data_IF_281485473690
#
_entry.id   IF_281485473690
#
_cell.length_a   1.000
_cell.length_b   1.000
_cell.length_c   1.000
_cell.angle_alpha   90.00
_cell.angle_beta   90.00
_cell.angle_gamma   90.00
#
_symmetry.space_group_name_H-M   'P 1'
#
loop_
_entity.id
_entity.type
_entity.pdbx_description
1 polymer ?
2 polymer ?
3 polymer ?
4 non-polymer ?
5 water ?
#
loop_
_entity_poly.entity_id
_entity_poly.type
_entity_poly.pdbx_seq_one_letter_code
_entity_poly.pdbx_strand_id
2 'polydeoxyribonucleotide' '(DC)(DG)(DC)(DT)(DA)(DG)(DT)(DG)(DA)(DT)(DA)(DC)(DA)(DT)' ?
3 'polydeoxyribonucleotide' '(DT)(DC)(DT)(DC)(DG)(DT)(DC)(DA)(DC)(DT)(DA)(DG)(DC)(DG)' ?
#
# COMPACT_ATOMS: atom_id res chain seq x y z
N UNK A 2 -3.01 4.51 -7.04
CA UNK A 2 -1.98 5.36 -6.47
C UNK A 2 -1.31 6.26 -7.50
N UNK A 3 -0.03 6.04 -7.72
CA UNK A 3 0.74 6.83 -8.69
C UNK A 3 0.61 6.24 -10.08
N UNK A 4 -0.20 6.85 -10.93
CA UNK A 4 -0.44 6.33 -12.27
C UNK A 4 0.78 6.46 -13.16
N UNK A 5 1.17 5.35 -13.78
CA UNK A 5 2.24 5.34 -14.75
C UNK A 5 3.65 5.47 -14.17
N UNK A 6 3.77 5.25 -12.85
CA UNK A 6 5.05 5.38 -12.19
C UNK A 6 6.02 4.28 -12.61
N UNK A 7 5.53 3.05 -12.74
CA UNK A 7 6.37 1.93 -13.14
C UNK A 7 6.98 2.11 -14.53
N UNK A 8 6.18 2.61 -15.46
CA UNK A 8 6.66 2.84 -16.83
C UNK A 8 7.64 4.00 -16.89
N UNK A 9 7.45 4.98 -16.03
CA UNK A 9 8.27 6.18 -16.03
C UNK A 9 9.71 5.87 -15.64
N UNK A 10 9.87 4.97 -14.67
CA UNK A 10 11.20 4.62 -14.17
C UNK A 10 11.56 3.17 -14.45
N UNK A 11 11.08 2.64 -15.58
CA UNK A 11 11.31 1.24 -15.92
C UNK A 11 12.80 0.94 -16.13
N UNK A 12 13.60 1.99 -16.35
CA UNK A 12 15.03 1.83 -16.55
C UNK A 12 15.71 1.28 -15.29
N UNK A 13 15.11 1.53 -14.13
CA UNK A 13 15.67 1.10 -12.86
C UNK A 13 15.17 -0.29 -12.47
N UNK A 14 14.31 -0.87 -13.31
CA UNK A 14 13.76 -2.19 -13.04
C UNK A 14 14.72 -3.29 -13.47
N UNK A 15 14.81 -4.33 -12.67
CA UNK A 15 15.66 -5.47 -12.95
C UNK A 15 14.90 -6.77 -12.74
N UNK A 16 14.66 -7.51 -13.82
CA UNK A 16 14.02 -8.83 -13.74
C UNK A 16 14.83 -9.77 -12.85
N UNK A 17 14.19 -10.36 -11.84
CA UNK A 17 14.89 -11.26 -10.93
C UNK A 17 14.09 -12.53 -10.67
N UNK A 18 14.64 -13.38 -9.80
CA UNK A 18 13.91 -14.53 -9.27
C UNK A 18 14.03 -14.50 -7.75
N UNK A 19 13.09 -15.15 -7.07
CA UNK A 19 13.04 -15.10 -5.61
C UNK A 19 14.25 -15.74 -4.94
N UNK A 20 14.96 -16.60 -5.68
CA UNK A 20 16.19 -17.22 -5.17
C UNK A 20 17.17 -16.19 -4.62
N UNK A 21 17.18 -15.00 -5.23
CA UNK A 21 18.07 -13.92 -4.86
C UNK A 21 17.92 -13.55 -3.39
N UNK A 22 16.79 -13.89 -2.79
CA UNK A 22 16.54 -13.60 -1.39
C UNK A 22 16.40 -14.86 -0.55
N UNK A 23 17.22 -15.87 -0.87
CA UNK A 23 17.21 -17.12 -0.10
C UNK A 23 17.88 -16.91 1.25
N UNK A 24 17.24 -17.41 2.31
CA UNK A 24 17.74 -17.25 3.65
C UNK A 24 17.53 -15.85 4.19
N UNK A 25 16.73 -15.06 3.47
CA UNK A 25 16.43 -13.69 3.88
C UNK A 25 14.94 -13.55 4.21
N UNK A 26 14.56 -12.38 4.73
CA UNK A 26 13.18 -12.13 5.09
C UNK A 26 12.54 -11.14 4.14
N UNK A 27 11.37 -11.48 3.61
CA UNK A 27 10.64 -10.63 2.68
C UNK A 27 9.22 -10.36 3.17
N UNK A 28 8.78 -9.11 3.06
CA UNK A 28 7.44 -8.73 3.48
C UNK A 28 6.49 -8.67 2.29
N UNK A 29 5.26 -9.18 2.47
CA UNK A 29 4.32 -9.29 1.36
C UNK A 29 3.06 -8.45 1.57
N UNK A 30 2.77 -7.57 0.61
CA UNK A 30 1.50 -6.84 0.60
C UNK A 30 0.39 -7.82 0.23
N UNK A 31 -0.09 -8.55 1.23
CA UNK A 31 -0.99 -9.68 1.00
C UNK A 31 -2.26 -9.34 0.24
N UNK A 32 -2.74 -8.10 0.37
CA UNK A 32 -4.00 -7.69 -0.25
C UNK A 32 -4.05 -7.95 -1.76
N UNK A 33 -2.91 -7.88 -2.43
CA UNK A 33 -2.85 -8.12 -3.86
C UNK A 33 -3.14 -9.59 -4.18
N UNK A 34 -2.56 -10.48 -3.38
CA UNK A 34 -2.80 -11.90 -3.51
C UNK A 34 -4.24 -12.24 -3.13
N UNK A 35 -4.75 -11.57 -2.10
CA UNK A 35 -6.11 -11.80 -1.63
C UNK A 35 -7.12 -11.39 -2.69
N UNK A 36 -6.85 -10.26 -3.33
CA UNK A 36 -7.74 -9.70 -4.34
C UNK A 36 -7.71 -10.54 -5.61
N UNK A 37 -6.51 -10.80 -6.13
CA UNK A 37 -6.37 -11.60 -7.33
C UNK A 37 -6.88 -13.03 -7.10
N UNK A 38 -6.83 -13.48 -5.85
CA UNK A 38 -7.33 -14.79 -5.49
C UNK A 38 -8.83 -14.80 -5.27
N UNK A 39 -9.39 -13.64 -4.99
CA UNK A 39 -10.84 -13.51 -4.79
C UNK A 39 -11.55 -13.31 -6.11
N UNK A 40 -10.82 -12.82 -7.12
CA UNK A 40 -11.40 -12.64 -8.45
C UNK A 40 -11.88 -13.97 -9.03
N UNK A 41 -11.15 -15.04 -8.74
CA UNK A 41 -11.50 -16.38 -9.20
C UNK A 41 -12.87 -16.83 -8.65
N UNK A 42 -13.09 -16.62 -7.36
CA UNK A 42 -14.35 -16.99 -6.72
C UNK A 42 -15.20 -15.76 -6.41
N UNK A 43 -15.51 -14.99 -7.44
CA UNK A 43 -16.26 -13.75 -7.28
C UNK A 43 -17.75 -14.02 -7.05
N UNK A 44 -18.33 -14.86 -7.89
CA UNK A 44 -19.77 -15.13 -7.84
C UNK A 44 -20.14 -15.84 -6.54
N UNK A 45 -19.22 -16.63 -6.00
CA UNK A 45 -19.42 -17.29 -4.71
C UNK A 45 -19.64 -16.27 -3.61
N UNK A 46 -18.77 -15.26 -3.55
CA UNK A 46 -18.86 -14.20 -2.54
C UNK A 46 -20.05 -13.28 -2.82
N UNK A 47 -20.42 -13.17 -4.09
CA UNK A 47 -21.54 -12.32 -4.49
C UNK A 47 -22.87 -12.92 -4.07
N UNK A 48 -22.97 -14.24 -4.16
CA UNK A 48 -24.20 -14.94 -3.77
C UNK A 48 -24.29 -15.14 -2.26
N UNK A 49 -23.14 -15.05 -1.58
CA UNK A 49 -23.07 -15.32 -0.16
C UNK A 49 -22.80 -16.79 0.09
N UNK A 50 -22.33 -17.48 -0.95
CA UNK A 50 -22.04 -18.90 -0.90
C UNK A 50 -20.61 -19.14 -0.40
N UNK A 51 -20.46 -20.03 0.60
CA UNK A 51 -19.17 -20.35 1.24
C UNK A 51 -18.08 -20.79 0.25
N UNK A 52 -16.88 -20.28 0.43
CA UNK A 52 -15.75 -20.62 -0.43
C UNK A 52 -14.41 -20.14 0.13
N UNK A 53 -13.35 -20.88 -0.19
CA UNK A 53 -12.01 -20.52 0.27
C UNK A 53 -10.90 -20.80 -0.75
N UNK A 54 -11.12 -20.42 -2.00
CA UNK A 54 -10.12 -20.61 -3.04
C UNK A 54 -8.97 -19.63 -2.87
N UNK A 55 -9.30 -18.42 -2.44
CA UNK A 55 -8.30 -17.36 -2.26
C UNK A 55 -7.28 -17.74 -1.20
N UNK A 56 -7.72 -18.53 -0.22
CA UNK A 56 -6.83 -19.05 0.80
C UNK A 56 -5.78 -19.96 0.17
N UNK A 57 -6.23 -20.88 -0.67
CA UNK A 57 -5.32 -21.77 -1.38
C UNK A 57 -4.41 -21.04 -2.34
N UNK A 58 -4.89 -19.91 -2.85
CA UNK A 58 -4.10 -19.06 -3.74
C UNK A 58 -2.93 -18.40 -2.99
N UNK A 59 -3.28 -17.64 -1.96
CA UNK A 59 -2.29 -17.00 -1.11
C UNK A 59 -1.30 -18.00 -0.54
N UNK A 60 -1.82 -19.17 -0.14
CA UNK A 60 -0.96 -20.21 0.40
C UNK A 60 -0.13 -20.87 -0.68
N UNK A 61 -0.57 -20.77 -1.93
CA UNK A 61 0.23 -21.26 -3.05
C UNK A 61 1.47 -20.38 -3.20
N UNK A 62 1.25 -19.06 -3.22
CA UNK A 62 2.39 -18.14 -3.29
C UNK A 62 3.32 -18.29 -2.09
N UNK A 63 2.72 -18.41 -0.91
CA UNK A 63 3.47 -18.57 0.33
C UNK A 63 4.32 -19.84 0.29
N UNK A 64 3.73 -20.93 -0.18
CA UNK A 64 4.44 -22.20 -0.31
C UNK A 64 5.54 -22.12 -1.35
N UNK A 65 5.37 -21.26 -2.36
CA UNK A 65 6.44 -21.04 -3.32
C UNK A 65 7.63 -20.35 -2.65
N UNK A 66 7.35 -19.24 -1.97
CA UNK A 66 8.39 -18.50 -1.26
C UNK A 66 9.12 -19.40 -0.26
N UNK A 67 8.35 -20.25 0.42
CA UNK A 67 8.91 -21.18 1.40
C UNK A 67 9.77 -22.24 0.72
N UNK A 68 9.28 -22.77 -0.39
CA UNK A 68 10.01 -23.79 -1.14
C UNK A 68 11.35 -23.25 -1.65
N UNK A 69 11.45 -21.95 -1.86
CA UNK A 69 12.71 -21.38 -2.26
C UNK A 69 13.49 -20.88 -1.09
N UNK A 70 13.04 -21.28 0.08
CA UNK A 70 13.79 -21.02 1.30
C UNK A 70 13.83 -19.56 1.76
N UNK A 71 12.69 -18.88 1.69
CA UNK A 71 12.60 -17.50 2.13
C UNK A 71 11.63 -17.38 3.30
N UNK A 72 11.92 -16.47 4.23
CA UNK A 72 11.03 -16.22 5.36
C UNK A 72 10.08 -15.07 5.05
N UNK A 73 8.81 -15.40 4.77
CA UNK A 73 7.83 -14.37 4.39
C UNK A 73 7.09 -13.80 5.58
N UNK A 74 6.83 -12.50 5.55
CA UNK A 74 6.00 -11.85 6.55
C UNK A 74 4.78 -11.22 5.88
N UNK A 75 3.62 -11.83 6.10
CA UNK A 75 2.39 -11.34 5.50
C UNK A 75 1.90 -10.08 6.21
N UNK A 76 1.56 -9.05 5.43
CA UNK A 76 1.08 -7.80 5.99
C UNK A 76 -0.31 -7.46 5.42
N UNK A 77 -1.19 -6.99 6.29
CA UNK A 77 -2.54 -6.59 5.89
C UNK A 77 -2.82 -5.15 6.28
N UNK A 78 -3.75 -4.52 5.57
CA UNK A 78 -4.18 -3.17 5.93
C UNK A 78 -5.07 -3.21 7.16
N UNK A 79 -4.99 -2.17 7.98
CA UNK A 79 -5.82 -2.07 9.17
C UNK A 79 -6.89 -1.01 9.02
N UNK A 80 -6.85 -0.02 9.91
CA UNK A 80 -7.85 1.05 9.86
C UNK A 80 -7.60 1.97 8.68
N UNK A 81 -8.62 2.73 8.31
CA UNK A 81 -8.53 3.64 7.18
C UNK A 81 -8.23 5.06 7.66
N UNK A 82 -7.26 5.70 6.99
CA UNK A 82 -6.91 7.08 7.32
C UNK A 82 -8.08 8.01 7.03
N UNK A 83 -8.27 9.03 7.88
CA UNK A 83 -9.34 10.03 7.75
C UNK A 83 -9.34 10.76 6.40
N UNK A 84 -8.21 10.75 5.71
CA UNK A 84 -8.11 11.39 4.40
C UNK A 84 -8.54 10.45 3.28
N UNK A 85 -9.27 9.41 3.64
CA UNK A 85 -9.68 8.43 2.67
C UNK A 85 -11.06 7.87 2.94
N UNK A 86 -11.65 8.30 4.03
CA UNK A 86 -12.96 7.81 4.46
C UNK A 86 -14.03 7.89 3.37
N UNK A 87 -14.20 9.08 2.79
CA UNK A 87 -15.24 9.32 1.79
C UNK A 87 -14.93 8.62 0.47
N UNK A 88 -13.65 8.36 0.22
CA UNK A 88 -13.25 7.62 -0.98
C UNK A 88 -13.62 6.15 -0.82
N UNK A 89 -13.30 5.58 0.34
CA UNK A 89 -13.65 4.19 0.62
C UNK A 89 -15.16 4.03 0.66
N UNK A 90 -15.86 5.06 1.11
CA UNK A 90 -17.31 5.06 1.13
C UNK A 90 -17.85 5.16 -0.30
N UNK A 91 -17.14 5.88 -1.14
CA UNK A 91 -17.51 6.00 -2.55
C UNK A 91 -17.39 4.66 -3.26
N UNK A 92 -16.25 3.98 -3.04
CA UNK A 92 -16.04 2.65 -3.61
C UNK A 92 -17.06 1.67 -3.03
N UNK A 93 -17.43 1.88 -1.77
CA UNK A 93 -18.47 1.09 -1.12
C UNK A 93 -19.79 1.23 -1.87
N UNK A 94 -20.16 2.48 -2.17
CA UNK A 94 -21.39 2.76 -2.90
C UNK A 94 -21.34 2.19 -4.31
N UNK A 95 -20.17 2.23 -4.94
CA UNK A 95 -19.99 1.66 -6.27
C UNK A 95 -20.19 0.15 -6.26
N UNK A 96 -19.66 -0.50 -5.23
CA UNK A 96 -19.83 -1.95 -5.10
C UNK A 96 -21.29 -2.30 -4.80
N UNK A 97 -21.95 -1.48 -4.00
CA UNK A 97 -23.37 -1.67 -3.71
C UNK A 97 -24.20 -1.56 -4.99
N UNK A 98 -23.85 -0.57 -5.82
CA UNK A 98 -24.55 -0.35 -7.08
C UNK A 98 -24.34 -1.51 -8.05
N UNK A 99 -23.07 -1.89 -8.24
CA UNK A 99 -22.74 -3.01 -9.12
C UNK A 99 -23.35 -4.32 -8.66
N UNK A 100 -23.47 -4.49 -7.35
CA UNK A 100 -24.08 -5.69 -6.78
C UNK A 100 -25.58 -5.70 -7.00
N UNK A 101 -26.23 -4.57 -6.71
CA UNK A 101 -27.67 -4.44 -6.88
C UNK A 101 -28.09 -4.63 -8.33
N UNK A 102 -27.44 -3.89 -9.23
CA UNK A 102 -27.74 -3.99 -10.66
C UNK A 102 -27.38 -5.36 -11.20
N UNK A 103 -26.18 -5.82 -10.88
CA UNK A 103 -25.70 -7.12 -11.33
C UNK A 103 -26.58 -8.26 -10.88
N UNK A 104 -27.26 -8.07 -9.75
CA UNK A 104 -28.18 -9.07 -9.23
C UNK A 104 -29.57 -8.89 -9.84
N UNK A 105 -30.31 -7.90 -9.34
CA UNK A 105 -31.70 -7.71 -9.73
C UNK A 105 -31.90 -7.38 -11.22
N UNK A 106 -31.07 -6.50 -11.76
CA UNK A 106 -31.24 -6.07 -13.15
C UNK A 106 -30.63 -7.07 -14.13
N UNK A 107 -29.98 -8.10 -13.60
CA UNK A 107 -29.32 -9.10 -14.44
C UNK A 107 -29.47 -10.51 -13.89
N UNK A 108 -30.58 -10.76 -13.20
CA UNK A 108 -30.85 -12.09 -12.65
C UNK A 108 -31.41 -13.02 -13.73
N UNK A 109 -32.06 -12.43 -14.73
CA UNK A 109 -32.63 -13.19 -15.83
C UNK A 109 -32.15 -12.66 -17.18
N UNK A 110 -31.83 -13.57 -18.09
CA UNK A 110 -31.36 -13.19 -19.41
C UNK A 110 -29.85 -13.12 -19.49
N UNK A 111 -29.31 -11.92 -19.34
CA UNK A 111 -27.86 -11.70 -19.41
C UNK A 111 -27.15 -12.31 -18.20
N UNK A 112 -26.09 -13.06 -18.47
CA UNK A 112 -25.36 -13.75 -17.41
C UNK A 112 -23.91 -13.24 -17.32
N UNK A 113 -23.29 -13.05 -18.49
CA UNK A 113 -21.91 -12.57 -18.56
C UNK A 113 -21.77 -11.19 -17.91
N UNK A 114 -22.75 -10.33 -18.14
CA UNK A 114 -22.74 -8.99 -17.57
C UNK A 114 -22.94 -9.04 -16.05
N UNK A 115 -23.76 -9.99 -15.61
CA UNK A 115 -24.02 -10.17 -14.18
C UNK A 115 -22.74 -10.58 -13.45
N UNK A 116 -21.96 -11.44 -14.09
CA UNK A 116 -20.68 -11.88 -13.54
C UNK A 116 -19.65 -10.75 -13.60
N UNK A 117 -19.72 -9.97 -14.67
CA UNK A 117 -18.82 -8.84 -14.87
C UNK A 117 -19.11 -7.71 -13.87
N UNK A 118 -20.32 -7.71 -13.33
CA UNK A 118 -20.69 -6.74 -12.30
C UNK A 118 -20.42 -7.31 -10.91
N UNK A 119 -20.58 -8.61 -10.77
CA UNK A 119 -20.31 -9.29 -9.51
C UNK A 119 -18.83 -9.27 -9.18
N UNK A 120 -17.99 -9.31 -10.22
CA UNK A 120 -16.55 -9.28 -10.02
C UNK A 120 -16.09 -7.87 -9.63
N UNK A 121 -16.95 -6.89 -9.86
CA UNK A 121 -16.65 -5.51 -9.48
C UNK A 121 -17.15 -5.20 -8.07
N UNK A 122 -18.20 -5.92 -7.66
CA UNK A 122 -18.79 -5.73 -6.34
C UNK A 122 -18.10 -6.59 -5.29
N UNK A 123 -16.93 -7.11 -5.63
CA UNK A 123 -16.16 -7.93 -4.72
C UNK A 123 -15.45 -7.09 -3.66
N UNK A 124 -15.73 -7.38 -2.40
CA UNK A 124 -15.14 -6.65 -1.30
C UNK A 124 -14.30 -7.57 -0.41
N UNK A 125 -13.01 -7.25 -0.29
CA UNK A 125 -12.11 -8.02 0.55
C UNK A 125 -12.31 -7.67 2.01
N UNK A 126 -12.85 -8.61 2.78
CA UNK A 126 -13.15 -8.37 4.19
C UNK A 126 -11.99 -8.83 5.07
N UNK A 127 -11.98 -8.39 6.32
CA UNK A 127 -10.94 -8.79 7.25
C UNK A 127 -11.17 -10.20 7.78
N UNK A 128 -12.36 -10.74 7.54
CA UNK A 128 -12.66 -12.12 7.91
C UNK A 128 -11.89 -13.07 7.00
N UNK A 129 -11.94 -12.80 5.70
CA UNK A 129 -11.19 -13.56 4.71
C UNK A 129 -9.69 -13.48 4.99
N UNK A 130 -9.24 -12.24 5.22
CA UNK A 130 -7.84 -12.00 5.58
C UNK A 130 -7.47 -12.78 6.84
N UNK A 131 -8.43 -12.92 7.75
CA UNK A 131 -8.19 -13.67 8.98
C UNK A 131 -8.08 -15.16 8.69
N UNK A 132 -8.83 -15.64 7.70
CA UNK A 132 -8.70 -17.02 7.25
C UNK A 132 -7.30 -17.25 6.72
N UNK A 133 -6.84 -16.32 5.89
CA UNK A 133 -5.49 -16.37 5.36
C UNK A 133 -4.45 -16.36 6.49
N UNK A 134 -4.69 -15.56 7.51
CA UNK A 134 -3.78 -15.47 8.65
C UNK A 134 -3.73 -16.80 9.41
N UNK A 135 -4.90 -17.41 9.62
CA UNK A 135 -4.96 -18.71 10.28
C UNK A 135 -4.20 -19.78 9.50
N UNK A 136 -4.40 -19.81 8.18
CA UNK A 136 -3.69 -20.77 7.34
C UNK A 136 -2.17 -20.55 7.37
N UNK A 137 -1.77 -19.30 7.24
CA UNK A 137 -0.34 -18.95 7.22
C UNK A 137 0.33 -19.28 8.54
N UNK A 138 -0.35 -19.02 9.65
CA UNK A 138 0.20 -19.34 10.96
C UNK A 138 0.21 -20.85 11.17
N UNK A 139 -0.74 -21.54 10.56
CA UNK A 139 -0.78 -22.99 10.61
C UNK A 139 0.40 -23.56 9.83
N UNK A 140 0.88 -22.80 8.85
CA UNK A 140 2.07 -23.19 8.10
C UNK A 140 3.34 -22.52 8.65
N UNK A 141 3.23 -21.92 9.84
CA UNK A 141 4.38 -21.35 10.52
C UNK A 141 4.86 -20.01 10.01
N UNK A 142 4.02 -19.35 9.21
CA UNK A 142 4.37 -18.04 8.62
C UNK A 142 3.87 -16.88 9.48
N UNK A 143 4.74 -15.91 9.72
CA UNK A 143 4.39 -14.74 10.53
C UNK A 143 3.44 -13.79 9.80
N UNK A 144 2.50 -13.21 10.55
CA UNK A 144 1.57 -12.23 10.00
C UNK A 144 1.59 -10.93 10.80
N UNK A 145 1.15 -9.86 10.18
CA UNK A 145 1.10 -8.56 10.84
C UNK A 145 0.01 -7.71 10.20
N UNK A 146 -0.96 -7.29 11.00
CA UNK A 146 -1.96 -6.34 10.52
C UNK A 146 -1.53 -4.92 10.84
N UNK A 147 -1.26 -4.14 9.80
CA UNK A 147 -0.86 -2.75 9.96
C UNK A 147 -1.91 -1.97 10.74
N UNK A 148 -1.48 -0.97 11.52
CA UNK A 148 -2.45 -0.11 12.19
C UNK A 148 -3.29 0.66 11.18
N UNK A 149 -2.66 1.04 10.07
CA UNK A 149 -3.37 1.72 8.99
C UNK A 149 -3.02 1.11 7.65
N UNK A 150 -2.49 1.92 6.73
CA UNK A 150 -2.18 1.42 5.40
C UNK A 150 -0.99 0.48 5.43
N UNK A 151 -1.06 -0.55 4.59
CA UNK A 151 -0.04 -1.59 4.56
C UNK A 151 1.28 -1.08 4.01
N UNK A 152 1.23 -0.16 3.06
CA UNK A 152 2.44 0.32 2.39
C UNK A 152 3.39 1.03 3.35
N UNK A 153 2.83 1.74 4.33
CA UNK A 153 3.65 2.40 5.34
C UNK A 153 4.31 1.36 6.25
N UNK A 154 3.53 0.38 6.68
CA UNK A 154 4.03 -0.70 7.53
C UNK A 154 5.18 -1.44 6.85
N UNK A 155 4.97 -1.79 5.57
CA UNK A 155 5.97 -2.48 4.77
C UNK A 155 7.23 -1.62 4.62
N UNK A 156 7.03 -0.36 4.26
CA UNK A 156 8.14 0.58 4.13
C UNK A 156 8.94 0.64 5.44
N UNK A 157 8.26 0.60 6.57
CA UNK A 157 8.95 0.60 7.85
C UNK A 157 9.77 -0.67 8.04
N UNK A 158 9.15 -1.82 7.78
CA UNK A 158 9.83 -3.11 7.89
C UNK A 158 11.10 -3.16 7.03
N UNK A 159 11.05 -2.50 5.88
CA UNK A 159 12.17 -2.49 4.95
C UNK A 159 13.25 -1.50 5.37
N UNK A 160 12.83 -0.34 5.87
CA UNK A 160 13.75 0.73 6.25
C UNK A 160 14.37 0.50 7.62
N UNK A 161 13.96 -0.57 8.29
CA UNK A 161 14.46 -0.90 9.62
C UNK A 161 15.28 -2.18 9.58
N UNK A 162 15.42 -2.74 8.38
CA UNK A 162 16.21 -3.93 8.19
C UNK A 162 15.54 -5.23 8.61
N UNK A 163 14.27 -5.13 9.01
CA UNK A 163 13.51 -6.31 9.42
C UNK A 163 13.25 -7.22 8.22
N UNK A 164 13.02 -6.60 7.04
CA UNK A 164 12.95 -7.34 5.79
C UNK A 164 13.89 -6.72 4.77
N UNK A 165 14.22 -7.46 3.72
CA UNK A 165 15.18 -7.00 2.73
C UNK A 165 14.49 -6.56 1.44
N UNK A 166 13.27 -7.06 1.24
CA UNK A 166 12.50 -6.69 0.07
C UNK A 166 11.00 -6.71 0.38
N UNK A 167 10.22 -6.10 -0.50
CA UNK A 167 8.77 -6.06 -0.35
C UNK A 167 8.09 -6.50 -1.64
N UNK A 168 7.26 -7.54 -1.54
CA UNK A 168 6.51 -8.02 -2.69
C UNK A 168 5.14 -7.36 -2.72
N UNK A 169 4.88 -6.59 -3.78
CA UNK A 169 3.62 -5.87 -3.92
C UNK A 169 3.33 -5.55 -5.38
N UNK A 170 2.14 -5.00 -5.64
CA UNK A 170 1.80 -4.51 -6.96
C UNK A 170 1.61 -2.99 -6.92
N UNK A 171 1.64 -2.44 -5.73
CA UNK A 171 1.45 -1.00 -5.52
C UNK A 171 2.74 -0.25 -5.82
N UNK A 172 2.65 0.79 -6.63
CA UNK A 172 3.83 1.58 -7.00
C UNK A 172 4.09 2.69 -5.99
N UNK A 173 3.15 2.91 -5.08
CA UNK A 173 3.28 3.95 -4.07
C UNK A 173 4.38 3.63 -3.05
N UNK A 174 4.77 2.36 -2.97
CA UNK A 174 5.79 1.91 -2.04
C UNK A 174 7.09 2.68 -2.20
N UNK A 175 7.40 3.07 -3.44
CA UNK A 175 8.62 3.79 -3.72
C UNK A 175 8.58 5.19 -3.11
N UNK A 176 7.39 5.77 -3.07
CA UNK A 176 7.23 7.12 -2.52
C UNK A 176 7.35 7.14 -1.00
N UNK A 177 7.22 5.97 -0.39
CA UNK A 177 7.37 5.84 1.06
C UNK A 177 8.84 5.70 1.46
N UNK A 178 9.69 5.43 0.47
CA UNK A 178 11.12 5.34 0.71
C UNK A 178 11.64 3.93 0.93
N UNK A 179 11.00 2.95 0.30
CA UNK A 179 11.47 1.56 0.38
C UNK A 179 12.81 1.41 -0.33
N UNK A 180 13.57 0.39 0.07
CA UNK A 180 14.88 0.15 -0.52
C UNK A 180 14.76 -0.82 -1.69
N UNK A 181 14.01 -1.89 -1.51
CA UNK A 181 13.83 -2.90 -2.54
C UNK A 181 12.37 -3.32 -2.67
N UNK A 182 11.83 -3.19 -3.88
CA UNK A 182 10.44 -3.54 -4.14
C UNK A 182 10.33 -4.52 -5.30
N UNK A 183 9.69 -5.66 -5.05
CA UNK A 183 9.51 -6.67 -6.10
C UNK A 183 8.09 -6.63 -6.65
N UNK A 184 7.97 -6.16 -7.89
CA UNK A 184 6.67 -6.01 -8.54
C UNK A 184 6.37 -7.16 -9.50
N UNK A 185 5.09 -7.34 -9.80
CA UNK A 185 4.64 -8.27 -10.83
C UNK A 185 5.25 -9.67 -10.74
N UNK A 186 5.20 -10.26 -9.56
CA UNK A 186 5.70 -11.61 -9.36
C UNK A 186 4.63 -12.65 -9.66
N UNK A 187 5.00 -13.69 -10.39
CA UNK A 187 4.05 -14.75 -10.73
C UNK A 187 4.17 -15.94 -9.78
N UNK A 188 3.63 -17.08 -10.20
CA UNK A 188 3.57 -18.28 -9.38
C UNK A 188 4.94 -18.90 -9.11
N UNK A 189 5.89 -18.66 -10.00
CA UNK A 189 7.17 -19.36 -9.96
C UNK A 189 8.28 -18.53 -9.29
N UNK A 190 8.01 -17.26 -9.08
CA UNK A 190 8.97 -16.37 -8.46
C UNK A 190 9.64 -15.43 -9.45
N UNK A 191 8.96 -15.19 -10.57
CA UNK A 191 9.46 -14.27 -11.58
C UNK A 191 8.84 -12.89 -11.45
N UNK A 192 9.64 -11.92 -11.03
CA UNK A 192 9.14 -10.58 -10.82
C UNK A 192 10.12 -9.47 -11.16
N UNK A 193 9.63 -8.24 -11.18
CA UNK A 193 10.45 -7.06 -11.45
C UNK A 193 10.87 -6.37 -10.16
N UNK A 194 12.18 -6.28 -9.95
CA UNK A 194 12.71 -5.60 -8.78
C UNK A 194 13.11 -4.17 -9.10
N UNK A 195 12.80 -3.25 -8.19
CA UNK A 195 13.23 -1.87 -8.33
C UNK A 195 13.90 -1.38 -7.05
N UNK A 196 15.20 -1.14 -7.11
CA UNK A 196 15.95 -0.65 -5.96
C UNK A 196 15.99 0.87 -5.96
N UNK A 197 16.00 1.45 -4.77
CA UNK A 197 16.04 2.89 -4.61
C UNK A 197 17.31 3.48 -5.23
N UNK A 198 18.46 2.89 -4.89
CA UNK A 198 19.75 3.38 -5.39
C UNK A 198 19.82 3.39 -6.91
N UNK A 199 19.10 2.46 -7.54
CA UNK A 199 19.11 2.34 -8.99
C UNK A 199 18.24 3.39 -9.70
N UNK A 200 17.55 4.22 -8.92
CA UNK A 200 16.71 5.27 -9.51
C UNK A 200 17.53 6.23 -10.36
N UNK A 201 18.82 6.32 -10.08
CA UNK A 201 19.72 7.16 -10.85
C UNK A 201 19.91 6.70 -12.29
N UNK A 202 19.57 5.44 -12.56
CA UNK A 202 19.71 4.89 -13.91
C UNK A 202 18.69 5.47 -14.87
N UNK A 203 17.75 6.25 -14.36
CA UNK A 203 16.73 6.88 -15.20
C UNK A 203 17.19 8.27 -15.63
N UNK A 204 17.56 8.40 -16.90
CA UNK A 204 18.04 9.68 -17.42
C UNK A 204 16.94 10.73 -17.40
N UNK A 205 15.71 10.30 -17.69
CA UNK A 205 14.57 11.20 -17.71
C UNK A 205 14.31 11.80 -16.33
N UNK A 206 14.73 11.07 -15.31
CA UNK A 206 14.53 11.49 -13.92
C UNK A 206 15.44 12.66 -13.54
N UNK A 207 16.66 12.66 -14.08
CA UNK A 207 17.61 13.72 -13.80
C UNK A 207 18.15 13.69 -12.38
N UNK A 208 18.07 14.82 -11.69
CA UNK A 208 18.55 14.91 -10.31
C UNK A 208 17.41 14.68 -9.32
N UNK A 209 16.30 14.12 -9.79
CA UNK A 209 15.17 13.81 -8.93
C UNK A 209 15.20 12.33 -8.56
N UNK A 210 16.35 11.88 -8.07
CA UNK A 210 16.49 10.49 -7.65
C UNK A 210 16.62 10.38 -6.13
N UNK A 211 16.78 11.53 -5.47
CA UNK A 211 16.81 11.58 -4.02
C UNK A 211 15.41 11.30 -3.47
N UNK A 212 15.33 10.73 -2.28
CA UNK A 212 14.07 10.30 -1.69
C UNK A 212 13.05 11.44 -1.58
N UNK A 213 13.50 12.58 -1.07
CA UNK A 213 12.63 13.74 -0.88
C UNK A 213 12.07 14.25 -2.21
N UNK A 214 12.96 14.53 -3.16
CA UNK A 214 12.55 15.02 -4.47
C UNK A 214 11.65 14.02 -5.21
N UNK A 215 11.97 12.74 -5.09
CA UNK A 215 11.18 11.69 -5.72
C UNK A 215 9.77 11.66 -5.13
N UNK A 216 9.69 11.81 -3.81
CA UNK A 216 8.41 11.89 -3.10
C UNK A 216 7.60 13.10 -3.57
N UNK A 217 8.26 14.25 -3.66
CA UNK A 217 7.60 15.47 -4.14
C UNK A 217 7.05 15.27 -5.55
N UNK A 218 7.81 14.54 -6.37
CA UNK A 218 7.38 14.26 -7.74
C UNK A 218 6.14 13.37 -7.75
N UNK A 219 6.16 12.33 -6.91
CA UNK A 219 5.03 11.42 -6.82
C UNK A 219 3.76 12.14 -6.35
N UNK A 220 3.89 13.01 -5.36
CA UNK A 220 2.74 13.76 -4.87
C UNK A 220 2.23 14.75 -5.92
N UNK A 221 3.13 15.54 -6.48
CA UNK A 221 2.76 16.50 -7.53
C UNK A 221 2.09 15.84 -8.72
N UNK A 222 2.50 14.61 -9.03
CA UNK A 222 1.94 13.88 -10.16
C UNK A 222 0.49 13.51 -9.94
N UNK A 223 0.15 13.23 -8.68
CA UNK A 223 -1.19 12.79 -8.32
C UNK A 223 -1.16 11.48 -7.55
N UNK A 224 -1.52 11.56 -6.27
CA UNK A 224 -1.51 10.39 -5.39
C UNK A 224 -2.86 10.23 -4.69
N UNK A 225 -2.97 9.21 -3.84
CA UNK A 225 -4.22 8.96 -3.12
C UNK A 225 -4.49 9.98 -2.03
N UNK A 226 -3.43 10.66 -1.56
CA UNK A 226 -3.59 11.65 -0.49
C UNK A 226 -3.87 13.04 -1.07
N UNK A 227 -3.73 13.18 -2.38
CA UNK A 227 -3.94 14.46 -3.04
C UNK A 227 -3.99 14.33 -4.56
N UNK A 228 -5.10 14.76 -5.16
CA UNK A 228 -5.22 14.78 -6.61
C UNK A 228 -4.31 15.86 -7.17
N UNK A 229 -3.86 15.67 -8.41
CA UNK A 229 -2.94 16.61 -9.03
C UNK A 229 -3.67 17.77 -9.69
N UNK A 230 -2.94 18.85 -9.92
CA UNK A 230 -3.43 19.95 -10.75
C UNK A 230 -3.72 19.42 -12.14
N UNK A 231 -4.71 19.99 -12.82
CA UNK A 231 -5.08 19.49 -14.14
C UNK A 231 -4.00 19.82 -15.17
N UNK A 232 -3.40 18.77 -15.73
CA UNK A 232 -2.35 18.94 -16.71
C UNK A 232 -0.98 18.61 -16.16
N UNK A 233 -0.95 18.22 -14.89
CA UNK A 233 0.32 17.87 -14.25
C UNK A 233 0.42 16.36 -14.00
N UNK A 234 1.32 15.72 -14.74
CA UNK A 234 1.59 14.30 -14.56
C UNK A 234 3.02 14.09 -14.08
N UNK A 235 3.55 12.90 -14.29
CA UNK A 235 4.91 12.58 -13.87
C UNK A 235 5.95 13.41 -14.61
N UNK A 236 5.78 13.57 -15.92
CA UNK A 236 6.75 14.30 -16.73
C UNK A 236 6.85 15.76 -16.29
N UNK A 237 5.70 16.42 -16.16
CA UNK A 237 5.64 17.83 -15.77
C UNK A 237 6.18 18.06 -14.35
N UNK A 238 5.85 17.14 -13.44
CA UNK A 238 6.30 17.25 -12.06
C UNK A 238 7.81 17.08 -11.98
N UNK A 239 8.30 16.06 -12.68
CA UNK A 239 9.72 15.82 -12.78
C UNK A 239 10.44 17.03 -13.36
N UNK A 240 9.83 17.64 -14.37
CA UNK A 240 10.41 18.80 -15.05
C UNK A 240 10.51 20.00 -14.11
N UNK A 241 9.40 20.33 -13.47
CA UNK A 241 9.35 21.49 -12.59
C UNK A 241 10.27 21.27 -11.37
N UNK A 242 10.49 20.02 -11.00
CA UNK A 242 11.42 19.73 -9.92
C UNK A 242 12.88 19.85 -10.38
N UNK A 243 13.14 19.45 -11.62
CA UNK A 243 14.49 19.56 -12.18
C UNK A 243 14.90 21.02 -12.36
N UNK A 244 13.97 21.84 -12.84
CA UNK A 244 14.25 23.24 -13.12
C UNK A 244 14.49 24.07 -11.85
N UNK A 245 13.62 23.90 -10.86
CA UNK A 245 13.68 24.70 -9.64
C UNK A 245 14.88 24.33 -8.77
N UNK A 246 15.55 25.36 -8.25
CA UNK A 246 16.70 25.15 -7.37
C UNK A 246 16.34 25.40 -5.91
N UNK A 247 15.33 26.23 -5.70
CA UNK A 247 14.89 26.62 -4.35
C UNK A 247 14.43 25.42 -3.53
N UNK A 248 15.12 25.16 -2.41
CA UNK A 248 14.81 24.04 -1.51
C UNK A 248 13.38 24.07 -0.97
N UNK A 249 12.83 25.27 -0.77
CA UNK A 249 11.47 25.43 -0.29
C UNK A 249 10.48 25.02 -1.37
N UNK A 250 9.74 23.94 -1.10
CA UNK A 250 8.82 23.38 -2.09
C UNK A 250 7.57 24.26 -2.28
N UNK A 251 7.22 25.02 -1.25
CA UNK A 251 6.03 25.87 -1.29
C UNK A 251 6.11 26.92 -2.39
N UNK A 252 7.22 27.64 -2.44
CA UNK A 252 7.44 28.68 -3.45
C UNK A 252 7.47 28.06 -4.85
N UNK A 253 8.02 26.86 -4.95
CA UNK A 253 8.07 26.15 -6.23
C UNK A 253 6.67 25.84 -6.72
N UNK A 254 5.84 25.28 -5.84
CA UNK A 254 4.47 24.94 -6.20
C UNK A 254 3.69 26.21 -6.53
N UNK A 255 4.05 27.31 -5.88
CA UNK A 255 3.43 28.60 -6.18
C UNK A 255 3.87 29.13 -7.55
N UNK A 256 5.05 28.74 -8.00
CA UNK A 256 5.55 29.17 -9.30
C UNK A 256 5.50 28.05 -10.33
N UNK A 257 4.67 27.04 -10.08
CA UNK A 257 4.53 25.90 -10.98
C UNK A 257 4.04 26.34 -12.36
N UNK A 258 3.31 27.44 -12.42
CA UNK A 258 2.82 27.98 -13.67
C UNK A 258 3.93 28.71 -14.40
N UNK A 259 4.90 29.20 -13.63
CA UNK A 259 6.03 29.92 -14.19
C UNK A 259 7.05 28.96 -14.79
N UNK A 260 7.34 27.88 -14.07
CA UNK A 260 8.35 26.92 -14.51
C UNK A 260 7.91 26.08 -15.71
N UNK A 261 6.59 25.93 -15.89
CA UNK A 261 6.08 25.03 -16.92
C UNK A 261 5.49 25.77 -18.11
N UNK A 262 5.50 27.10 -18.05
CA UNK A 262 4.98 27.96 -19.11
C UNK A 262 3.51 27.67 -19.44
N UNK A 263 2.76 27.21 -18.43
CA UNK A 263 1.33 26.97 -18.62
C UNK A 263 0.51 27.66 -17.53
N UNK A 264 -0.64 28.20 -17.93
CA UNK A 264 -1.46 29.02 -17.03
C UNK A 264 -2.11 28.20 -15.92
N UNK A 265 -1.49 28.21 -14.75
CA UNK A 265 -2.01 27.46 -13.62
C UNK A 265 -2.19 28.34 -12.39
N UNK A 266 -3.42 28.41 -11.90
CA UNK A 266 -3.72 29.12 -10.67
C UNK A 266 -3.85 28.13 -9.51
N UNK A 267 -2.81 28.04 -8.70
CA UNK A 267 -2.77 27.10 -7.57
C UNK A 267 -3.81 27.44 -6.51
N UNK A 268 -4.76 26.53 -6.28
CA UNK A 268 -5.81 26.69 -5.27
C UNK A 268 -5.24 26.88 -3.86
N UNK A 269 -6.02 27.50 -2.98
CA UNK A 269 -5.58 27.79 -1.62
C UNK A 269 -5.40 26.49 -0.83
N UNK A 270 -6.26 25.52 -1.12
CA UNK A 270 -6.26 24.25 -0.40
C UNK A 270 -5.15 23.33 -0.85
N UNK A 271 -4.60 23.58 -2.04
CA UNK A 271 -3.62 22.66 -2.62
C UNK A 271 -2.28 22.66 -1.90
N UNK A 272 -1.85 23.81 -1.40
CA UNK A 272 -0.59 23.88 -0.68
C UNK A 272 -0.68 23.11 0.63
N UNK A 273 -1.72 23.41 1.41
CA UNK A 273 -1.96 22.73 2.67
C UNK A 273 -2.16 21.24 2.47
N UNK A 274 -2.86 20.88 1.40
CA UNK A 274 -3.09 19.49 1.05
C UNK A 274 -1.80 18.80 0.64
N UNK A 275 -0.89 19.56 0.04
CA UNK A 275 0.41 19.04 -0.33
C UNK A 275 1.22 18.75 0.92
N UNK A 276 1.23 19.70 1.84
CA UNK A 276 1.95 19.55 3.10
C UNK A 276 1.40 18.35 3.87
N UNK A 277 0.08 18.20 3.84
CA UNK A 277 -0.58 17.07 4.50
C UNK A 277 -0.22 15.75 3.83
N UNK A 278 -0.16 15.75 2.50
CA UNK A 278 0.21 14.54 1.76
C UNK A 278 1.63 14.10 2.11
N UNK A 279 2.56 15.06 2.03
CA UNK A 279 3.95 14.79 2.35
C UNK A 279 4.11 14.30 3.78
N UNK A 280 3.42 14.97 4.71
CA UNK A 280 3.45 14.58 6.11
C UNK A 280 2.85 13.19 6.33
N UNK A 281 1.89 12.81 5.49
CA UNK A 281 1.31 11.48 5.58
C UNK A 281 2.31 10.44 5.09
N UNK A 282 3.02 10.75 4.00
CA UNK A 282 4.06 9.86 3.49
C UNK A 282 5.18 9.69 4.48
N UNK A 283 5.47 10.75 5.24
CA UNK A 283 6.60 10.72 6.17
C UNK A 283 6.27 10.10 7.53
N UNK A 284 5.14 10.49 8.10
CA UNK A 284 4.86 10.22 9.50
C UNK A 284 3.58 9.41 9.76
N UNK A 285 3.19 8.56 8.81
CA UNK A 285 2.04 7.70 9.02
C UNK A 285 2.35 6.64 10.07
N UNK A 286 1.40 6.38 10.96
CA UNK A 286 1.64 5.48 12.09
C UNK A 286 1.78 4.03 11.64
N UNK A 287 2.83 3.38 12.13
CA UNK A 287 3.07 1.96 11.86
C UNK A 287 3.31 1.22 13.16
N UNK A 288 3.32 -0.10 13.10
CA UNK A 288 3.54 -0.91 14.29
C UNK A 288 4.95 -1.50 14.31
N UNK A 289 5.71 -1.17 15.34
CA UNK A 289 7.02 -1.76 15.55
C UNK A 289 6.86 -3.15 16.17
N UNK A 290 7.19 -4.20 15.41
CA UNK A 290 7.02 -5.57 15.91
C UNK A 290 7.98 -5.90 17.04
N UNK A 291 9.16 -5.27 17.05
CA UNK A 291 10.17 -5.54 18.06
C UNK A 291 9.83 -4.87 19.38
N UNK A 292 9.67 -3.54 19.35
CA UNK A 292 9.36 -2.78 20.55
C UNK A 292 7.90 -2.95 20.98
N UNK A 293 7.10 -3.54 20.10
CA UNK A 293 5.69 -3.82 20.35
C UNK A 293 4.91 -2.56 20.71
N UNK A 294 5.17 -1.48 19.97
CA UNK A 294 4.47 -0.22 20.18
C UNK A 294 4.19 0.50 18.86
N UNK A 295 3.46 1.61 18.95
CA UNK A 295 3.01 2.34 17.78
C UNK A 295 3.87 3.56 17.52
N UNK A 296 4.61 3.53 16.42
CA UNK A 296 5.55 4.61 16.09
C UNK A 296 5.33 5.14 14.68
N UNK A 297 5.77 6.39 14.43
CA UNK A 297 5.71 6.95 13.07
C UNK A 297 6.64 6.24 12.10
N UNK A 298 6.41 6.40 10.81
CA UNK A 298 7.27 5.80 9.79
C UNK A 298 8.69 6.36 9.92
N UNK A 299 8.78 7.68 10.04
CA UNK A 299 10.05 8.34 10.32
C UNK A 299 9.94 9.20 11.59
N UNK A 300 11.04 9.30 12.33
CA UNK A 300 11.08 10.16 13.51
C UNK A 300 10.81 11.60 13.11
N UNK A 301 9.97 12.28 13.89
CA UNK A 301 9.56 13.65 13.58
C UNK A 301 10.75 14.60 13.49
N UNK A 302 10.67 15.55 12.56
CA UNK A 302 11.70 16.57 12.40
C UNK A 302 11.52 17.70 13.39
N UNK A 303 12.36 18.73 13.27
CA UNK A 303 12.34 19.85 14.21
C UNK A 303 11.23 20.84 13.87
N UNK A 304 10.71 20.76 12.64
CA UNK A 304 9.66 21.69 12.19
C UNK A 304 8.33 21.00 11.94
N UNK A 305 7.90 20.17 12.89
CA UNK A 305 6.63 19.46 12.75
C UNK A 305 5.98 19.20 14.11
N UNK A 306 4.68 19.47 14.19
CA UNK A 306 3.94 19.29 15.43
C UNK A 306 3.01 18.08 15.34
N UNK A 307 3.32 17.03 16.12
CA UNK A 307 2.58 15.76 16.15
C UNK A 307 1.08 15.93 16.45
N UNK A 308 0.71 16.98 17.16
CA UNK A 308 -0.70 17.20 17.51
C UNK A 308 -1.53 17.60 16.30
N UNK A 309 -0.84 18.00 15.23
CA UNK A 309 -1.53 18.45 14.02
C UNK A 309 -1.49 17.40 12.90
N UNK A 310 -1.03 16.20 13.24
CA UNK A 310 -0.92 15.13 12.26
C UNK A 310 -1.92 14.01 12.51
N UNK A 311 -3.16 14.38 12.81
CA UNK A 311 -4.20 13.39 13.07
C UNK A 311 -4.58 12.65 11.79
N UNK A 312 -4.44 13.33 10.66
CA UNK A 312 -4.79 12.74 9.36
C UNK A 312 -3.81 11.63 8.97
N UNK A 313 -2.66 11.57 9.64
CA UNK A 313 -1.70 10.51 9.42
C UNK A 313 -1.93 9.35 10.38
N UNK A 314 -3.13 9.28 10.94
CA UNK A 314 -3.48 8.23 11.88
C UNK A 314 -3.33 8.66 13.32
N UNK A 315 -4.25 8.23 14.17
CA UNK A 315 -4.24 8.60 15.58
C UNK A 315 -3.71 7.47 16.46
N UNK A 316 -3.02 7.83 17.54
CA UNK A 316 -2.44 6.85 18.44
C UNK A 316 -3.51 6.14 19.27
N UNK A 317 -3.22 4.89 19.61
CA UNK A 317 -4.00 4.16 20.60
C UNK A 317 -3.02 3.50 21.56
N UNK A 318 -3.53 2.82 22.57
CA UNK A 318 -2.65 2.13 23.52
C UNK A 318 -1.88 1.02 22.80
N UNK A 319 -0.65 0.79 23.23
CA UNK A 319 0.20 -0.17 22.57
C UNK A 319 -0.32 -1.61 22.67
N UNK A 320 -1.09 -1.90 23.72
CA UNK A 320 -1.64 -3.24 23.90
C UNK A 320 -2.77 -3.51 22.91
N UNK A 321 -3.56 -2.47 22.65
CA UNK A 321 -4.62 -2.52 21.66
C UNK A 321 -4.03 -2.63 20.25
N UNK A 322 -2.99 -1.84 19.98
CA UNK A 322 -2.31 -1.87 18.70
C UNK A 322 -1.66 -3.22 18.47
N UNK A 323 -1.15 -3.82 19.54
CA UNK A 323 -0.56 -5.14 19.49
C UNK A 323 -1.62 -6.18 19.16
N UNK A 324 -2.77 -6.08 19.82
CA UNK A 324 -3.86 -7.02 19.55
C UNK A 324 -4.42 -6.86 18.14
N UNK A 325 -4.33 -5.65 17.59
CA UNK A 325 -4.74 -5.40 16.22
C UNK A 325 -3.73 -6.02 15.25
N UNK A 326 -2.45 -5.85 15.55
CA UNK A 326 -1.37 -6.38 14.72
C UNK A 326 -1.39 -7.90 14.64
N UNK A 327 -1.87 -8.55 15.70
CA UNK A 327 -1.95 -10.01 15.74
C UNK A 327 -3.20 -10.53 15.04
N UNK A 328 -4.06 -9.61 14.63
CA UNK A 328 -5.32 -9.98 13.99
C UNK A 328 -6.34 -10.49 14.98
N UNK A 329 -6.07 -10.31 16.27
CA UNK A 329 -6.98 -10.75 17.31
C UNK A 329 -8.17 -9.81 17.49
N UNK A 330 -7.89 -8.51 17.37
CA UNK A 330 -8.93 -7.49 17.56
C UNK A 330 -9.47 -7.00 16.22
N UNK A 331 -10.78 -7.01 16.08
CA UNK A 331 -11.42 -6.55 14.85
C UNK A 331 -11.15 -5.07 14.62
N UNK A 332 -10.99 -4.70 13.35
CA UNK A 332 -10.65 -3.33 12.97
C UNK A 332 -11.75 -2.34 13.33
N UNK A 333 -13.00 -2.72 13.09
CA UNK A 333 -14.13 -1.81 13.26
C UNK A 333 -14.72 -1.83 14.66
N UNK A 334 -15.17 -2.99 15.11
CA UNK A 334 -15.88 -3.09 16.37
C UNK A 334 -14.95 -3.16 17.59
N UNK A 335 -13.66 -3.38 17.33
CA UNK A 335 -12.64 -3.53 18.38
C UNK A 335 -12.90 -4.73 19.29
N UNK A 336 -13.73 -5.66 18.84
CA UNK A 336 -14.02 -6.86 19.60
C UNK A 336 -12.96 -7.93 19.39
N UNK A 337 -12.69 -8.71 20.43
CA UNK A 337 -11.72 -9.79 20.36
C UNK A 337 -12.30 -10.99 19.62
N UNK A 338 -11.80 -11.27 18.43
CA UNK A 338 -12.30 -12.37 17.62
C UNK A 338 -11.37 -13.58 17.66
N UNK A 339 -10.21 -13.41 18.26
CA UNK A 339 -9.22 -14.49 18.32
C UNK A 339 -8.29 -14.29 19.52
N UNK A 340 -7.60 -15.36 19.91
CA UNK A 340 -6.76 -15.32 21.10
C UNK A 340 -5.36 -15.87 20.82
N UNK A 341 -4.79 -15.48 19.69
CA UNK A 341 -3.44 -15.92 19.33
C UNK A 341 -2.40 -15.24 20.21
N UNK A 342 -1.44 -16.02 20.70
CA UNK A 342 -0.38 -15.49 21.55
C UNK A 342 1.00 -15.85 21.01
N UNK A 343 1.75 -14.84 20.57
CA UNK A 343 3.09 -15.06 20.01
C UNK A 343 4.09 -15.54 21.07
N UNK A 344 3.76 -15.33 22.35
CA UNK A 344 4.62 -15.76 23.43
C UNK A 344 4.56 -17.28 23.61
N UNK A 345 3.34 -17.83 23.58
CA UNK A 345 3.16 -19.26 23.76
C UNK A 345 2.80 -19.94 22.44
N UNK A 346 3.80 -20.05 21.56
CA UNK A 346 3.62 -20.69 20.26
C UNK A 346 4.43 -21.98 20.17
N UNK A 355 9.73 -13.51 15.09
CA UNK A 355 9.17 -12.16 15.11
C UNK A 355 8.66 -11.80 16.50
N UNK A 356 8.42 -10.51 16.73
CA UNK A 356 7.94 -9.99 18.01
C UNK A 356 8.89 -10.31 19.17
N UNK A 357 10.18 -10.31 18.89
CA UNK A 357 11.19 -10.60 19.91
C UNK A 357 12.46 -9.79 19.68
X LIG D 1 -1.86 13.93 -12.70
#
# INVERSE_FOLDING_TARGET
MGIQGLLQFIKEASEPIHVRKYKGQVVAVDTYCWLHKGAIACAEKLAKGEPTDRYVGFCMKFVNMLLSHGIKPILVFDGCTLPSKKEVERSRRERRQANLLKGKQLLREGKVSEARECFTRSINITHAMAHKVIKAARSQGVDCLVAPYEADAQLAYLNKAGIVQAIITEDSDLLAFGCKKVILKMDQFGNGLEIDQARLGMCRQLGDVFTEEKFRYMCILSGCDYLSSLRGIGLAKACKVLRLANNPDIVKVIKKIGHYLKMNITVPEDYINGFIRANNTFLYQLVFDPIKRKLIPLNAYEDDVDPETLSYAGQYVDDSIALQIALGNKDINTFEQIDDYNPDTAMPAHSRENLYFQ
NA NA
#
